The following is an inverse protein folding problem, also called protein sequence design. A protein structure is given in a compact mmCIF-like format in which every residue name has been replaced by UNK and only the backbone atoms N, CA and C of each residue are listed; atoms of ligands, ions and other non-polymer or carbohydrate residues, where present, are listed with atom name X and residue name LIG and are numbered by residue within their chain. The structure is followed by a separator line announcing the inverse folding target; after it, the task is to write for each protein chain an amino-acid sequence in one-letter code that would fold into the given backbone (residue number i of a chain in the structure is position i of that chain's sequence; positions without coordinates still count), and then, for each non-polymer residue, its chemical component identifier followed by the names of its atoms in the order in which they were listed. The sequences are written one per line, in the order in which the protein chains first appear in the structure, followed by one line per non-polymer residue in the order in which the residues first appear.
data_IF_155805608418
#
_entry.id   IF_155805608418
#
_cell.length_a   1.000
_cell.length_b   1.000
_cell.length_c   1.000
_cell.angle_alpha   90.00
_cell.angle_beta   90.00
_cell.angle_gamma   90.00
#
_symmetry.space_group_name_H-M   'P 1'
#
loop_
_entity.id
_entity.type
_entity.pdbx_description
1 polymer ?
#
# COMPACT_ATOMS: atom_id res chain seq x y z
N UNK A 1 13.64 10.98 62.73
CA UNK A 1 12.02 10.47 61.94
C UNK A 1 11.35 10.98 61.30
N UNK A 2 11.33 10.77 60.21
CA UNK A 2 11.24 9.89 59.17
C UNK A 2 11.25 10.40 57.35
N UNK A 3 12.77 9.91 57.22
CA UNK A 3 13.15 9.44 55.66
C UNK A 3 11.92 9.68 54.55
N UNK A 4 12.48 10.60 53.81
CA UNK A 4 12.39 10.72 52.45
C UNK A 4 12.16 9.38 51.07
N UNK A 5 11.59 8.73 51.36
CA UNK A 5 11.98 8.09 49.80
C UNK A 5 10.47 7.63 48.75
N UNK A 6 11.08 7.53 47.48
CA UNK A 6 9.99 6.85 46.55
C UNK A 6 9.50 8.39 45.47
N UNK A 7 9.85 8.06 44.54
CA UNK A 7 10.08 7.33 43.23
C UNK A 7 10.73 8.04 42.12
N UNK A 8 12.20 8.46 42.19
CA UNK A 8 12.35 8.24 40.13
C UNK A 8 11.35 7.23 39.38
N UNK A 9 10.36 7.40 38.35
CA UNK A 9 10.42 6.72 37.31
C UNK A 9 11.62 6.67 36.84
N UNK A 10 12.39 5.97 36.32
CA UNK A 10 13.34 5.78 35.42
C UNK A 10 13.00 4.81 34.06
N UNK A 11 12.41 5.39 33.27
CA UNK A 11 11.75 4.93 32.18
C UNK A 11 13.34 3.75 31.66
N UNK A 12 12.58 2.73 31.99
CA UNK A 12 13.67 1.46 31.35
C UNK A 12 13.26 1.58 29.99
N UNK A 13 14.11 2.33 29.31
CA UNK A 13 14.31 2.78 27.92
C UNK A 13 13.70 0.87 27.13
N UNK A 14 12.90 0.53 26.64
CA UNK A 14 12.36 -0.68 26.13
C UNK A 14 12.81 -0.83 25.64
N UNK A 15 13.60 -2.47 25.35
CA UNK A 15 14.79 -3.11 24.79
C UNK A 15 14.28 -2.87 22.97
N UNK A 16 15.03 -2.35 21.96
CA UNK A 16 14.58 -2.71 20.91
C UNK A 16 13.75 -3.90 20.45
N UNK A 17 12.54 -3.97 19.74
CA UNK A 17 11.63 -5.01 19.22
C UNK A 17 13.18 -5.85 18.18
N UNK A 18 12.66 -7.40 18.57
CA UNK A 18 13.82 -7.87 17.49
C UNK A 18 13.19 -8.27 16.05
N UNK A 19 12.79 -7.12 15.61
CA UNK A 19 12.51 -6.40 14.17
C UNK A 19 13.63 -5.50 13.71
N UNK A 20 13.54 -5.98 12.19
CA UNK A 20 13.83 -5.04 11.47
C UNK A 20 13.51 -4.33 10.70
N UNK A 21 13.60 -3.25 10.35
CA UNK A 21 12.83 -2.03 9.10
C UNK A 21 13.59 -1.72 8.10
N UNK A 22 12.51 -1.90 7.06
CA UNK A 22 12.99 -1.50 5.71
C UNK A 22 12.38 -0.35 4.96
N UNK A 23 12.85 1.05 5.15
CA UNK A 23 12.25 2.32 4.68
C UNK A 23 12.59 2.33 3.11
N UNK A 24 11.50 2.78 2.26
CA UNK A 24 11.85 2.88 0.68
C UNK A 24 11.22 4.24 0.49
N UNK A 25 12.22 4.91 -0.42
CA UNK A 25 12.04 6.48 -0.01
C UNK A 25 12.81 6.93 -1.80
N UNK A 26 12.11 8.00 -2.28
CA UNK A 26 12.73 9.27 -3.01
C UNK A 26 12.20 10.32 -3.19
N UNK A 27 12.99 11.59 -2.90
CA UNK A 27 12.43 12.50 -2.87
C UNK A 27 11.81 12.89 -1.71
N UNK A 28 11.86 12.44 -0.44
CA UNK A 28 10.84 12.37 0.76
C UNK A 28 10.96 13.70 1.76
N UNK A 29 12.33 14.10 1.73
CA UNK A 29 12.54 15.44 2.55
C UNK A 29 12.20 15.47 3.92
N UNK A 30 11.33 16.35 4.48
CA UNK A 30 10.92 15.81 5.94
C UNK A 30 10.31 15.04 6.25
N UNK A 31 9.59 14.27 5.26
CA UNK A 31 8.35 13.35 5.78
C UNK A 31 9.67 11.95 5.52
N UNK A 32 10.21 12.01 4.99
CA UNK A 32 11.70 11.15 5.54
C UNK A 32 12.23 10.91 6.73
N UNK A 33 12.61 12.17 7.15
CA UNK A 33 12.99 12.23 8.75
C UNK A 33 12.70 11.66 9.54
N UNK A 34 11.24 12.36 9.46
CA UNK A 34 9.70 12.09 10.15
C UNK A 34 9.06 10.72 10.47
N UNK A 35 9.80 10.15 9.22
CA UNK A 35 9.75 8.49 9.34
C UNK A 35 10.90 7.50 9.75
N UNK A 36 12.15 8.17 9.43
CA UNK A 36 13.11 7.09 10.25
C UNK A 36 13.42 8.04 11.90
N UNK A 37 13.09 8.68 11.98
CA UNK A 37 12.74 9.29 13.65
C UNK A 37 11.60 8.23 14.57
N UNK A 38 10.43 7.99 13.27
CA UNK A 38 9.47 6.85 14.35
C UNK A 38 10.51 5.65 14.22
N UNK A 39 10.91 4.98 14.14
CA UNK A 39 11.28 3.80 14.18
C UNK A 39 12.77 3.61 14.53
N UNK A 40 13.73 4.11 14.50
CA UNK A 40 14.69 4.99 15.41
C UNK A 40 14.87 4.42 16.19
N UNK A 41 15.70 3.67 17.03
CA UNK A 41 15.78 3.34 18.67
C UNK A 41 14.18 2.34 19.16
N UNK A 42 13.93 2.01 18.09
CA UNK A 42 12.56 1.05 18.67
C UNK A 42 12.42 -0.48 17.62
N UNK A 43 13.45 -0.13 16.56
CA UNK A 43 13.75 -1.13 15.35
C UNK A 43 15.09 -2.01 15.96
N UNK A 44 15.39 -3.11 15.53
CA UNK A 44 17.27 -3.85 15.83
C UNK A 44 17.59 -3.53 15.06
N UNK A 45 17.57 -2.95 13.88
CA UNK A 45 17.90 -2.61 12.71
C UNK A 45 16.66 -1.65 11.55
N UNK A 46 17.44 -0.46 11.13
CA UNK A 46 16.95 0.17 10.11
C UNK A 46 17.58 0.73 8.94
N UNK A 47 16.71 -0.04 7.50
CA UNK A 47 18.13 0.26 6.53
C UNK A 47 17.30 0.88 5.63
N UNK A 48 17.20 2.49 5.33
CA UNK A 48 16.58 3.35 4.16
C UNK A 48 17.35 2.87 2.34
N UNK A 49 16.36 2.75 2.00
CA UNK A 49 16.65 2.15 0.59
C UNK A 49 16.08 3.55 -0.07
N UNK A 50 17.37 4.29 -1.11
CA UNK A 50 17.03 5.13 -1.89
C UNK A 50 17.23 4.65 -3.37
N UNK A 51 15.89 5.40 -3.94
CA UNK A 51 15.86 5.30 -5.31
C UNK A 51 16.13 6.11 -6.07
N UNK A 52 17.15 6.92 -6.00
CA UNK A 52 17.67 7.87 -6.66
C UNK A 52 17.18 9.61 -6.23
N UNK A 53 17.19 9.46 -5.48
CA UNK A 53 16.86 10.76 -4.32
C UNK A 53 17.68 12.06 -4.78
N UNK A 54 17.44 13.28 -4.77
CA UNK A 54 18.74 14.30 -5.00
C UNK A 54 18.29 15.91 -4.24
N UNK A 55 17.55 15.48 -3.14
CA UNK A 55 16.97 16.06 -1.78
C UNK A 55 18.07 16.20 -0.73
N UNK A 56 18.54 15.65 -0.66
CA UNK A 56 19.82 15.24 0.56
C UNK A 56 19.19 13.96 1.74
N UNK A 57 18.14 13.81 1.31
CA UNK A 57 17.71 12.47 1.57
C UNK A 57 19.07 11.39 2.30
N UNK A 58 19.71 10.74 1.44
CA UNK A 58 20.50 9.79 1.69
C UNK A 58 22.02 10.38 2.88
N UNK A 59 21.83 11.84 2.50
CA UNK A 59 23.41 12.30 3.49
C UNK A 59 22.71 12.37 4.72
N UNK A 60 21.19 13.28 5.10
CA UNK A 60 20.45 12.78 6.44
C UNK A 60 20.30 11.73 6.78
N UNK A 61 19.85 10.70 6.11
CA UNK A 61 19.66 8.95 6.62
C UNK A 61 21.16 9.30 7.51
N UNK A 62 22.48 8.59 6.31
CA UNK A 62 23.69 8.21 7.16
C UNK A 62 23.64 10.06 8.35
N UNK A 63 23.64 10.87 8.52
CA UNK A 63 24.25 11.43 9.49
C UNK A 63 23.85 11.34 10.65
N UNK A 64 22.21 10.51 10.35
CA UNK A 64 21.61 10.25 11.85
C UNK A 64 21.64 9.02 12.35
N UNK A 65 22.78 8.38 11.52
CA UNK A 65 23.10 6.41 11.75
C UNK A 65 22.29 5.50 11.05
N UNK A 66 21.48 6.23 10.01
CA UNK A 66 20.70 4.67 9.32
C UNK A 66 21.80 4.50 8.20
N UNK A 67 21.52 3.27 8.18
CA UNK A 67 22.64 2.02 6.98
C UNK A 67 21.41 2.74 5.91
N UNK A 68 21.96 2.89 4.20
CA UNK A 68 21.35 3.50 3.19
C UNK A 68 22.01 2.37 2.24
N UNK A 69 20.96 1.81 1.77
CA UNK A 69 21.26 0.88 0.36
C UNK A 69 20.55 2.41 -0.72
N UNK A 70 21.41 2.43 -1.85
CA UNK A 70 20.98 3.27 -2.96
C UNK A 70 21.12 2.29 -4.22
N UNK A 71 19.96 2.08 -4.49
CA UNK A 71 19.44 1.01 -5.93
C UNK A 71 20.31 1.89 -6.94
N UNK A 72 20.74 1.06 -7.74
CA UNK A 72 21.75 0.83 -9.08
C UNK A 72 20.29 1.78 -9.94
N UNK A 73 20.61 2.96 -10.66
CA UNK A 73 19.51 3.81 -11.53
C UNK A 73 20.40 2.90 -13.08
N UNK A 74 20.92 2.60 -13.33
CA UNK A 74 20.67 1.61 -14.45
C UNK A 74 19.40 0.73 -14.74
N UNK A 75 19.47 0.72 -13.81
CA UNK A 75 18.05 -0.61 -14.26
C UNK A 75 16.66 0.02 -13.41
N UNK A 76 15.71 0.14 -13.84
CA UNK A 76 14.48 0.55 -13.78
C UNK A 76 13.80 0.46 -12.38
N UNK A 77 13.84 1.37 -11.47
CA UNK A 77 13.52 1.24 -10.29
C UNK A 77 12.02 0.59 -10.00
N UNK A 78 11.63 -0.11 -8.82
CA UNK A 78 10.04 -0.46 -8.15
C UNK A 78 9.89 -0.44 -6.79
N UNK A 79 9.04 0.09 -6.35
CA UNK A 79 8.95 -0.23 -5.09
C UNK A 79 9.13 -1.89 -4.51
N UNK A 80 9.02 -2.87 -4.91
CA UNK A 80 9.28 -4.02 -4.94
C UNK A 80 11.04 -4.51 -4.97
N UNK A 81 11.90 -3.69 -6.13
CA UNK A 81 13.26 -3.71 -6.09
C UNK A 81 13.92 -2.87 -5.18
N UNK A 82 13.12 -1.77 -3.91
CA UNK A 82 13.58 -0.99 -2.95
C UNK A 82 13.43 -2.00 -1.76
N UNK A 83 12.23 -2.53 -1.79
CA UNK A 83 12.44 -4.14 -0.27
C UNK A 83 12.73 -4.72 -0.42
N UNK A 84 13.13 -5.59 -1.74
CA UNK A 84 14.16 -6.76 -1.50
C UNK A 84 15.53 -6.30 -1.14
N UNK A 85 16.17 -5.03 -1.45
CA UNK A 85 17.44 -4.72 -1.76
C UNK A 85 17.51 -4.75 -0.12
N UNK A 86 16.45 -3.54 0.11
CA UNK A 86 16.60 -3.33 1.98
C UNK A 86 16.25 -4.71 3.46
N UNK A 87 15.81 -5.13 2.69
CA UNK A 87 15.34 -7.22 2.99
C UNK A 87 17.02 -7.47 3.43
N UNK A 88 17.46 -7.48 2.21
CA UNK A 88 18.68 -8.31 1.88
C UNK A 88 19.98 -7.65 2.73
N UNK A 89 19.97 -6.39 2.73
CA UNK A 89 20.91 -5.50 3.50
C UNK A 89 19.96 -6.10 5.25
N UNK A 90 18.83 -6.07 5.38
CA UNK A 90 18.44 -5.91 6.79
C UNK A 90 19.06 -7.42 7.31
N UNK A 91 18.92 -8.61 6.43
CA UNK A 91 19.47 -9.74 6.76
C UNK A 91 21.11 -9.97 7.19
N UNK A 92 21.94 -9.02 6.64
CA UNK A 92 23.29 -9.15 6.86
C UNK A 92 23.39 -8.26 8.09
N UNK A 93 22.85 -7.24 8.21
CA UNK A 93 22.98 -6.17 9.59
C UNK A 93 22.76 -6.88 11.11
N UNK A 94 21.28 -7.83 10.72
CA UNK A 94 20.57 -8.51 11.75
C UNK A 94 19.67 -9.48 11.35
N UNK A 95 21.16 -10.54 10.92
CA UNK A 95 20.35 -11.94 10.88
C UNK A 95 19.35 -12.81 12.07
N UNK A 96 19.25 -11.91 12.94
CA UNK A 96 18.53 -12.58 14.08
C UNK A 96 17.30 -12.47 13.99
N UNK A 97 16.67 -10.69 13.30
CA UNK A 97 15.73 -10.35 12.68
C UNK A 97 14.52 -11.34 12.55
N UNK A 98 13.59 -12.00 13.38
CA UNK A 98 12.59 -12.66 13.20
C UNK A 98 11.59 -11.98 12.36
N UNK A 99 11.12 -10.85 12.35
CA UNK A 99 10.38 -10.21 11.41
C UNK A 99 10.78 -8.74 10.55
N UNK A 100 10.17 -8.48 9.73
CA UNK A 100 10.59 -7.43 8.66
C UNK A 100 9.21 -6.21 8.70
N UNK A 101 9.81 -5.28 9.07
CA UNK A 101 8.37 -4.20 9.04
C UNK A 101 9.07 -3.06 7.43
N UNK A 102 8.14 -2.99 6.71
CA UNK A 102 8.43 -2.27 5.74
C UNK A 102 7.59 -1.01 5.39
N UNK A 103 8.09 -0.10 5.30
CA UNK A 103 7.66 1.56 5.43
C UNK A 103 7.64 2.34 4.09
N UNK A 104 6.89 3.23 3.63
CA UNK A 104 7.50 4.01 2.87
C UNK A 104 7.82 5.25 3.56
N UNK A 105 8.49 5.93 2.48
CA UNK A 105 9.32 7.44 3.65
C UNK A 105 8.35 8.39 3.82
N UNK A 106 7.80 8.26 3.52
CA UNK A 106 6.73 9.61 3.55
C UNK A 106 5.53 8.83 4.34
N UNK A 107 5.86 7.97 5.23
CA UNK A 107 4.79 7.60 6.71
C UNK A 107 5.62 7.71 7.65
N UNK A 108 4.71 7.74 8.47
CA UNK A 108 5.28 7.64 9.95
C UNK A 108 4.54 6.49 10.93
N UNK A 109 5.39 5.71 11.23
CA UNK A 109 5.06 4.61 11.94
C UNK A 109 4.70 5.02 13.48
N UNK A 110 3.20 4.45 14.07
CA UNK A 110 2.64 4.74 15.23
C UNK A 110 3.89 4.30 16.31
N UNK A 111 3.37 4.92 17.31
CA UNK A 111 4.24 4.41 18.89
C UNK A 111 3.71 3.42 19.08
N UNK A 112 4.56 2.83 19.48
CA UNK A 112 4.58 1.15 20.16
C UNK A 112 3.80 0.27 19.21
N UNK A 113 3.61 0.41 17.70
CA UNK A 113 2.92 -0.46 16.76
C UNK A 113 4.21 -1.55 16.66
N UNK A 114 5.31 -1.77 16.56
CA UNK A 114 6.55 -2.51 16.34
C UNK A 114 6.30 -3.81 17.85
N UNK A 115 6.12 -3.70 18.14
CA UNK A 115 5.81 -4.32 19.41
C UNK A 115 4.54 -5.03 19.63
N UNK A 116 3.22 -4.28 19.37
CA UNK A 116 1.86 -4.77 18.78
C UNK A 116 2.14 -5.93 18.01
N UNK A 117 2.63 -5.16 17.02
CA UNK A 117 3.21 -6.79 15.62
C UNK A 117 3.58 -7.40 15.84
N UNK A 118 5.09 -7.45 16.46
CA UNK A 118 5.63 -8.38 17.02
C UNK A 118 4.79 -9.45 17.54
N UNK A 119 4.73 -9.16 18.78
CA UNK A 119 3.72 -10.10 19.75
C UNK A 119 2.61 -10.58 19.32
N UNK A 120 1.61 -9.63 18.51
CA UNK A 120 0.89 -10.65 17.12
C UNK A 120 0.86 -11.67 16.89
N UNK A 121 2.47 -11.34 15.67
CA UNK A 121 3.05 -12.48 15.15
C UNK A 121 3.35 -13.42 16.30
N UNK A 122 4.54 -13.41 16.99
CA UNK A 122 4.45 -14.66 18.09
C UNK A 122 3.52 -15.50 18.62
N UNK A 123 2.13 -14.94 18.81
CA UNK A 123 1.18 -15.52 19.19
C UNK A 123 0.03 -16.20 18.31
N UNK A 124 0.37 -16.29 17.00
CA UNK A 124 -0.47 -16.49 15.54
C UNK A 124 0.69 -16.97 14.77
N UNK A 125 1.50 -18.19 15.01
CA UNK A 125 1.99 -18.63 13.72
C UNK A 125 1.98 -19.02 12.53
N UNK A 126 0.68 -19.46 12.73
CA UNK A 126 0.27 -19.19 10.90
C UNK A 126 0.04 -18.53 10.16
N UNK A 127 0.02 -16.74 10.80
CA UNK A 127 -0.20 -15.74 10.29
C UNK A 127 1.03 -15.35 9.54
N UNK A 128 1.32 -15.00 8.74
CA UNK A 128 2.69 -14.42 7.78
C UNK A 128 2.71 -12.77 7.89
N UNK A 129 1.99 -12.28 7.78
CA UNK A 129 1.74 -10.58 8.08
C UNK A 129 0.41 -9.70 8.56
N UNK A 130 1.22 -9.15 8.97
CA UNK A 130 0.40 -8.49 9.80
C UNK A 130 0.35 -6.72 9.50
N UNK A 131 -0.50 -6.86 9.09
CA UNK A 131 -0.95 -4.79 9.03
C UNK A 131 -2.02 -3.85 10.06
N UNK A 132 -1.58 -2.54 10.43
CA UNK A 132 -2.78 -2.27 11.36
C UNK A 132 -3.47 -0.96 10.39
N UNK A 133 -4.28 -0.09 10.67
CA UNK A 133 -4.92 0.42 10.51
C UNK A 133 -3.86 1.91 10.18
N UNK A 134 -3.59 1.98 8.85
CA UNK A 134 -3.10 2.90 8.11
C UNK A 134 -3.73 4.36 8.12
N UNK A 135 -3.55 5.14 8.72
CA UNK A 135 -4.30 6.58 8.76
C UNK A 135 -3.51 7.84 7.79
N UNK A 136 -4.53 8.47 6.56
CA UNK A 136 -3.67 9.59 6.03
C UNK A 136 -3.64 11.03 7.25
N UNK A 137 -2.85 11.65 6.78
CA UNK A 137 -1.96 12.45 7.54
C UNK A 137 -3.28 13.29 7.82
N UNK A 138 -3.58 13.91 6.35
CA UNK A 138 -4.12 15.07 6.38
C UNK A 138 -5.61 15.22 5.66
N UNK A 139 -6.14 14.21 5.93
CA UNK A 139 -7.50 13.92 5.90
C UNK A 139 -8.68 15.34 5.02
N UNK A 140 -8.15 16.07 5.69
CA UNK A 140 -8.99 17.50 5.21
C UNK A 140 -8.37 18.41 4.63
N UNK A 141 -7.09 17.86 4.11
CA UNK A 141 -6.64 18.73 3.22
C UNK A 141 -7.02 18.68 1.36
N UNK A 142 -7.31 17.63 1.37
CA UNK A 142 -8.39 17.53 -0.19
C UNK A 142 -9.27 16.20 0.05
N UNK A 143 -10.34 16.45 -0.94
CA UNK A 143 -11.12 15.16 -0.75
C UNK A 143 -10.19 13.94 -1.46
N UNK A 144 -9.47 14.05 -2.02
CA UNK A 144 -8.55 12.87 -2.42
C UNK A 144 -7.95 12.75 -1.02
N UNK A 145 -6.85 12.87 -0.23
CA UNK A 145 -6.70 12.75 1.22
C UNK A 145 -8.06 11.91 1.82
N UNK A 146 -8.83 12.96 1.54
CA UNK A 146 -10.41 11.94 2.54
C UNK A 146 -10.67 10.67 2.22
N UNK A 147 -10.32 10.19 0.74
CA UNK A 147 -10.94 9.38 -0.38
C UNK A 147 -9.75 8.28 0.58
N UNK A 148 -8.29 8.37 0.33
CA UNK A 148 -7.51 7.52 0.79
C UNK A 148 -7.53 7.26 2.40
N UNK A 149 -7.77 8.21 2.96
CA UNK A 149 -8.00 7.72 4.33
C UNK A 149 -9.32 6.70 4.68
N UNK A 150 -10.45 6.93 3.79
CA UNK A 150 -11.30 6.06 3.95
C UNK A 150 -11.30 4.49 3.42
N UNK A 151 -10.58 4.62 2.46
CA UNK A 151 -10.26 3.28 1.89
C UNK A 151 -9.01 2.53 1.99
N UNK A 152 -8.31 3.23 3.06
CA UNK A 152 -7.33 2.36 3.68
C UNK A 152 -7.95 1.78 5.09
N UNK A 153 -8.86 2.23 5.49
CA UNK A 153 -9.73 2.04 6.63
C UNK A 153 -10.75 0.45 6.20
N UNK A 154 -9.90 -0.93 5.84
CA UNK A 154 -10.65 -2.06 5.80
C UNK A 154 -11.14 -2.71 7.02
N UNK A 155 -11.43 -3.81 6.57
CA UNK A 155 -12.23 -4.82 7.77
C UNK A 155 -10.89 -5.35 8.38
N UNK A 156 -10.87 -5.08 9.74
CA UNK A 156 -10.49 -6.24 10.75
C UNK A 156 -10.72 -7.31 10.71
N UNK A 157 -9.56 -8.41 11.18
CA UNK A 157 -9.40 -10.01 11.01
C UNK A 157 -8.14 -10.17 9.64
N UNK A 158 -8.80 -11.61 9.36
CA UNK A 158 -8.13 -11.81 8.27
C UNK A 158 -8.50 -11.47 6.75
N UNK A 159 -7.55 -11.10 5.83
CA UNK A 159 -7.44 -10.79 4.39
C UNK A 159 -6.97 -11.66 2.95
N UNK A 160 -7.08 -11.40 2.32
CA UNK A 160 -6.39 -11.65 0.87
C UNK A 160 -4.92 -11.17 0.66
N UNK A 161 -4.72 -9.73 1.35
CA UNK A 161 -3.64 -8.87 0.95
C UNK A 161 -4.08 -7.86 1.63
N UNK A 162 -2.64 -7.22 1.76
CA UNK A 162 -1.94 -5.90 2.31
C UNK A 162 -1.57 -4.79 1.99
N UNK A 163 -1.34 -3.92 2.33
CA UNK A 163 -0.47 -2.48 1.77
C UNK A 163 0.82 -3.00 1.53
N UNK A 164 1.62 -1.91 1.55
CA UNK A 164 3.04 -1.72 1.35
C UNK A 164 4.14 -1.67 2.63
N UNK A 165 3.13 -1.50 3.67
CA UNK A 165 3.46 -0.72 5.16
C UNK A 165 2.78 -2.05 5.54
N UNK A 166 3.68 -2.91 6.17
CA UNK A 166 3.35 -4.27 6.88
C UNK A 166 4.46 -4.73 7.55
N UNK A 167 3.75 -5.35 8.82
CA UNK A 167 5.17 -6.86 9.12
C UNK A 167 5.17 -8.04 8.82
N UNK A 168 6.11 -8.35 8.31
CA UNK A 168 5.85 -9.75 8.02
C UNK A 168 7.23 -10.67 8.95
N UNK A 169 6.93 -12.22 8.70
CA UNK A 169 7.90 -12.76 9.39
C UNK A 169 9.29 -13.49 7.87
N UNK A 170 10.06 -12.88 8.57
CA UNK A 170 11.44 -12.73 8.04
C UNK A 170 11.48 -14.22 7.56
N UNK A 171 10.97 -15.42 7.77
CA UNK A 171 11.79 -16.44 6.96
C UNK A 171 10.52 -16.53 6.11
N UNK A 172 9.22 -16.46 5.76
CA UNK A 172 8.34 -16.61 5.25
C UNK A 172 8.66 -15.73 4.21
N UNK A 173 9.00 -14.68 4.34
CA UNK A 173 9.18 -13.59 3.16
C UNK A 173 10.29 -13.91 2.63
N UNK A 174 11.21 -14.67 2.61
CA UNK A 174 12.46 -15.44 2.16
C UNK A 174 12.01 -16.38 1.43
N UNK A 175 11.25 -17.39 2.18
CA UNK A 175 10.68 -18.64 1.62
C UNK A 175 10.14 -18.50 0.48
N UNK A 176 9.46 -17.10 -0.03
CA UNK A 176 8.49 -17.33 -1.51
C UNK A 176 9.12 -16.24 -2.00
N UNK A 177 10.65 -15.74 -1.76
CA UNK A 177 10.84 -15.12 -3.14
C UNK A 177 11.17 -13.78 -3.00
N UNK A 178 10.45 -13.29 -1.84
CA UNK A 178 10.43 -11.64 -1.94
C UNK A 178 9.25 -10.95 -2.70
N UNK A 179 9.17 -9.67 -2.72
CA UNK A 179 8.54 -9.46 -4.15
C UNK A 179 9.16 -9.28 -5.37
N UNK A 180 7.97 -9.54 -6.21
CA UNK A 180 8.59 -9.36 -7.59
C UNK A 180 8.67 -8.21 -8.38
N UNK A 181 9.92 -8.10 -8.53
CA UNK A 181 10.82 -6.83 -8.63
C UNK A 181 10.20 -6.36 -10.32
N UNK A 182 9.95 -7.26 -10.78
CA UNK A 182 9.26 -6.67 -12.51
C UNK A 182 8.10 -6.07 -12.27
N UNK A 183 6.91 -6.00 -11.20
CA UNK A 183 6.25 -5.44 -11.08
C UNK A 183 6.30 -4.01 -10.76
N UNK A 184 5.25 -3.28 -11.91
CA UNK A 184 5.67 -1.73 -11.55
C UNK A 184 4.45 -1.19 -10.87
N UNK A 185 3.33 -2.20 -10.58
CA UNK A 185 2.06 -2.01 -9.36
C UNK A 185 1.91 -3.50 -8.59
N UNK A 186 1.22 -3.97 -8.22
CA UNK A 186 0.38 -4.53 -7.18
C UNK A 186 1.26 -5.47 -7.01
N UNK A 187 2.13 -5.26 -6.30
CA UNK A 187 4.11 -6.30 -5.70
C UNK A 187 2.91 -6.85 -4.61
N UNK A 188 2.50 -6.02 -3.45
CA UNK A 188 2.05 -6.62 -2.26
C UNK A 188 1.12 -7.50 -2.35
N UNK A 189 -0.48 -7.56 -3.41
CA UNK A 189 -1.25 -8.58 -3.78
C UNK A 189 -0.87 -9.50 -4.37
N UNK A 190 0.19 -9.04 -4.89
CA UNK A 190 0.93 -10.34 -5.75
C UNK A 190 2.01 -11.41 -4.59
N UNK A 191 2.58 -10.44 -3.88
CA UNK A 191 3.44 -11.37 -2.88
C UNK A 191 1.99 -12.18 -1.81
N UNK A 192 1.33 -11.68 -1.46
CA UNK A 192 0.03 -11.87 -0.57
C UNK A 192 -0.32 -13.04 -1.01
N UNK A 193 -0.91 -13.53 -2.12
CA UNK A 193 -1.58 -14.09 -2.93
C UNK A 193 -0.42 -15.92 -2.71
N UNK A 194 1.05 -15.15 -3.11
CA UNK A 194 1.96 -16.21 -2.77
C UNK A 194 2.13 -17.20 -1.31
N UNK A 195 2.17 -16.30 -0.39
CA UNK A 195 2.24 -16.57 0.61
C UNK A 195 1.05 -17.08 1.01
N UNK A 196 -0.49 -17.02 0.84
CA UNK A 196 -1.37 -17.82 1.05
C UNK A 196 -2.16 -19.04 0.20
N UNK A 197 -0.51 -19.33 -1.09
CA UNK A 197 -0.70 -20.45 -1.70
C UNK A 197 0.22 -21.58 -0.88
N UNK A 198 1.12 -21.03 0.51
CA UNK A 198 1.61 -22.10 1.53
C UNK A 198 0.83 -22.20 2.46
N UNK A 199 -0.30 -21.39 2.57
CA UNK A 199 -1.41 -21.94 3.55
C UNK A 199 -0.69 -21.24 4.65
N UNK A 200 0.44 -20.12 4.55
CA UNK A 200 0.24 -19.18 5.45
C UNK A 200 -1.20 -17.60 4.95
N UNK A 201 -1.21 -17.41 6.89
CA UNK A 201 -2.67 -16.25 6.34
C UNK A 201 -1.68 -14.50 6.51
N UNK A 202 -2.77 -13.89 6.24
CA UNK A 202 -2.59 -12.41 6.04
C UNK A 202 -3.42 -12.07 7.26
N UNK A 203 -3.47 -10.87 8.10
CA UNK A 203 -4.03 -10.05 9.06
C UNK A 203 -3.84 -8.75 9.11
N UNK A 204 -5.46 -8.41 9.36
CA UNK A 204 -5.53 -6.92 9.56
C UNK A 204 -5.89 -6.64 11.22
N UNK A 205 -5.02 -5.98 12.21
CA UNK A 205 -5.26 -5.58 12.93
C UNK A 205 -5.83 -4.22 13.51
N UNK A 206 -6.83 -3.78 14.59
CA UNK A 206 -7.35 -3.07 14.84
C UNK A 206 -6.57 -1.41 14.86
N UNK A 207 -5.12 -1.41 15.71
CA UNK A 207 -4.51 -0.77 16.12
C UNK A 207 -3.90 0.53 14.94
N UNK A 208 -3.72 1.40 15.29
CA UNK A 208 -2.61 2.06 14.48
C UNK A 208 -1.50 1.76 14.03
N UNK A 209 -1.28 2.24 12.91
CA UNK A 209 -0.20 1.12 12.27
C UNK A 209 1.06 2.20 11.89
N UNK A 210 0.25 3.52 11.26
CA UNK A 210 1.41 4.52 10.72
C UNK A 210 -0.11 5.56 9.93
N UNK A 211 0.82 6.92 9.97
CA UNK A 211 0.36 7.99 9.96
C UNK A 211 1.03 8.42 8.35
N UNK A 212 0.01 8.46 6.90
CA UNK A 212 0.68 8.48 5.36
C UNK A 212 0.43 9.52 4.98
N UNK A 213 1.81 10.45 4.60
CA UNK A 213 1.08 11.68 3.96
C UNK A 213 1.43 11.52 2.48
N UNK A 214 0.08 11.34 2.05
CA UNK A 214 -0.26 10.83 0.56
C UNK A 214 0.15 12.25 -0.40
N UNK A 215 -0.06 13.45 0.22
CA UNK A 215 0.22 14.34 -0.80
C UNK A 215 -0.80 14.43 -2.02
N UNK A 216 -1.91 13.46 -2.31
CA UNK A 216 -2.81 13.70 -3.34
C UNK A 216 -3.71 14.59 -3.40
N UNK A 217 -3.73 15.97 -3.90
CA UNK A 217 -4.10 17.16 -4.11
C UNK A 217 -5.29 17.18 -5.12
N UNK A 218 -4.47 16.70 -5.86
CA UNK A 218 -5.44 17.13 -7.63
C UNK A 218 -6.09 16.19 -8.10
N UNK A 219 -6.67 16.00 -8.88
CA UNK A 219 -7.84 15.05 -9.75
C UNK A 219 -6.91 13.92 -10.66
N UNK A 220 -5.75 14.92 -11.44
CA UNK A 220 -4.66 14.27 -12.63
C UNK A 220 -3.70 13.07 -11.23
N UNK A 221 -3.70 13.22 -10.08
CA UNK A 221 -3.03 12.30 -9.64
C UNK A 221 -4.26 11.19 -8.75
N UNK A 222 -4.98 11.40 -8.30
CA UNK A 222 -6.05 10.19 -8.24
C UNK A 222 -6.74 9.42 -9.31
N UNK A 223 -6.98 10.02 -11.27
CA UNK A 223 -6.83 9.67 -12.02
C UNK A 223 -5.39 9.06 -12.18
N UNK A 224 -4.14 8.93 -12.51
CA UNK A 224 -2.91 8.08 -12.48
C UNK A 224 -3.06 6.84 -11.37
N UNK A 225 -2.88 7.32 -10.39
CA UNK A 225 -3.34 6.41 -9.10
C UNK A 225 -3.95 5.32 -9.71
N UNK A 226 -5.48 5.54 -9.84
CA UNK A 226 -6.53 4.53 -10.34
C UNK A 226 -6.23 3.74 -11.82
N UNK A 227 -5.51 4.69 -12.49
CA UNK A 227 -4.66 4.06 -13.95
C UNK A 227 -4.21 2.52 -13.44
N UNK A 228 -3.01 3.00 -12.56
CA UNK A 228 -2.18 2.00 -11.55
C UNK A 228 -3.07 0.81 -11.65
N UNK A 229 -3.89 1.15 -10.97
CA UNK A 229 -4.67 0.15 -10.14
C UNK A 229 -5.29 -0.51 -11.23
N UNK A 230 -5.34 -0.19 -12.12
CA UNK A 230 -6.13 -1.14 -13.11
C UNK A 230 -5.05 -1.65 -14.28
N UNK A 231 -3.97 -1.25 -13.98
CA UNK A 231 -2.85 -1.85 -14.55
C UNK A 231 -2.28 -2.98 -13.79
N UNK A 232 -2.23 -2.77 -12.25
CA UNK A 232 -1.73 -4.01 -11.44
C UNK A 232 -2.87 -5.31 -11.75
N UNK A 233 -4.12 -4.70 -11.90
CA UNK A 233 -5.17 -6.13 -11.63
C UNK A 233 -4.95 -6.71 -12.72
N UNK A 234 -4.58 -5.89 -14.32
CA UNK A 234 -4.55 -6.80 -15.06
C UNK A 234 -3.35 -7.99 -15.19
N UNK A 235 -2.38 -7.01 -15.06
CA UNK A 235 -0.98 -7.89 -14.72
C UNK A 235 -1.23 -8.94 -13.55
N UNK A 236 -1.80 -8.86 -12.92
CA UNK A 236 -1.60 -9.71 -11.50
C UNK A 236 -2.48 -11.18 -11.96
N UNK A 237 -3.91 -10.72 -12.69
CA UNK A 237 -4.99 -11.93 -13.06
C UNK A 237 -4.45 -12.99 -14.12
N UNK A 238 -3.20 -11.69 -15.10
CA UNK A 238 -2.31 -12.51 -16.34
C UNK A 238 -1.44 -13.33 -15.77
N UNK A 239 -0.69 -13.25 -14.33
CA UNK A 239 0.34 -14.29 -13.56
C UNK A 239 -0.21 -15.35 -13.06
N UNK A 240 -1.22 -15.04 -12.62
CA UNK A 240 -1.91 -15.55 -11.67
C UNK A 240 -3.13 -16.64 -12.36
N UNK A 241 -3.78 -16.43 -12.99
CA UNK A 241 -4.90 -16.59 -14.13
C UNK A 241 -6.09 -17.62 -13.09
N UNK A 242 -6.13 -18.56 -13.20
CA UNK A 242 -6.65 -19.43 -12.44
C UNK A 242 -6.70 -19.34 -10.98
N UNK A 243 -5.32 -19.51 -10.48
CA UNK A 243 -5.41 -19.37 -8.89
C UNK A 243 -5.66 -17.10 -8.19
N UNK A 244 -5.87 -16.49 -9.15
CA UNK A 244 -6.33 -14.99 -8.48
C UNK A 244 -7.53 -15.16 -7.67
N UNK A 245 -7.41 -14.42 -6.91
CA UNK A 245 -8.87 -14.03 -5.95
C UNK A 245 -9.69 -13.94 -6.67
N UNK A 246 -10.80 -14.09 -5.99
CA UNK A 246 -12.73 -14.39 -6.36
C UNK A 246 -12.26 -12.64 -6.43
N UNK A 247 -12.28 -11.62 -5.48
CA UNK A 247 -12.10 -10.28 -5.32
C UNK A 247 -11.81 -9.71 -7.06
N UNK A 248 -10.59 -9.97 -7.20
CA UNK A 248 -10.15 -9.89 -8.27
C UNK A 248 -10.05 -10.01 -9.68
N UNK A 249 -10.80 -11.09 -9.94
CA UNK A 249 -11.73 -11.62 -11.02
C UNK A 249 -13.21 -10.69 -10.79
N UNK A 250 -13.77 -10.53 -9.72
CA UNK A 250 -14.93 -9.72 -9.54
C UNK A 250 -14.74 -8.10 -9.78
N UNK A 251 -13.45 -7.84 -9.62
CA UNK A 251 -13.33 -6.00 -9.63
C UNK A 251 -12.82 -6.01 -11.19
N UNK A 252 -12.37 -7.21 -11.92
CA UNK A 252 -11.97 -6.98 -13.17
C UNK A 252 -13.34 -6.69 -14.48
N UNK A 253 -14.43 -7.94 -13.83
CA UNK A 253 -15.57 -7.53 -14.76
C UNK A 253 -16.13 -6.39 -14.27
N UNK A 254 -16.31 -6.04 -13.20
CA UNK A 254 -17.00 -4.57 -12.36
C UNK A 254 -16.12 -3.80 -13.35
N UNK A 255 -15.13 -3.48 -13.69
CA UNK A 255 -13.97 -2.60 -14.55
C UNK A 255 -14.64 -2.53 -16.10
N UNK A 256 -14.13 -3.97 -16.39
CA UNK A 256 -14.99 -4.21 -17.63
C UNK A 256 -16.33 -3.76 -18.31
N UNK A 257 -17.16 -3.72 -17.29
CA UNK A 257 -18.55 -3.71 -17.63
C UNK A 257 -19.12 -2.47 -17.14
N UNK A 258 -18.65 -1.55 -16.78
CA UNK A 258 -19.07 -0.37 -16.48
C UNK A 258 -17.90 0.75 -16.86
N UNK A 259 -16.92 0.67 -17.26
CA UNK A 259 -15.25 1.17 -17.55
C UNK A 259 -14.78 1.33 -18.76
N UNK A 260 -15.77 -0.07 -19.50
CA UNK A 260 -15.49 0.06 -21.23
C UNK A 260 -17.28 -0.63 -21.82
N UNK A 261 -17.14 -1.55 -21.60
CA UNK A 261 -18.39 -2.09 -22.42
C UNK A 261 -20.01 -1.30 -22.37
N UNK A 262 -20.19 -0.87 -21.08
CA UNK A 262 -21.51 0.08 -21.01
C UNK A 262 -21.26 1.75 -21.72
N UNK A 263 -20.08 2.24 -21.20
CA UNK A 263 -19.99 3.24 -21.93
C UNK A 263 -19.44 3.40 -23.73
N UNK A 264 -19.15 2.22 -23.99
CA UNK A 264 -19.23 1.89 -25.51
C UNK A 264 -20.17 1.66 -26.20
N UNK A 265 -21.40 0.77 -25.38
CA UNK A 265 -22.65 0.89 -25.72
C UNK A 265 -23.75 1.81 -25.54
N UNK A 266 -23.45 2.66 -24.80
CA UNK A 266 -24.41 3.98 -24.84
C UNK A 266 -23.57 5.27 -26.30
N UNK A 267 -22.23 4.97 -26.25
CA UNK A 267 -21.89 5.56 -27.45
C UNK A 267 -22.07 4.96 -28.51
N UNK A 268 -22.52 3.89 -29.25
CA UNK A 268 -22.61 2.85 -30.36
C UNK A 268 -24.38 3.38 -30.87
N UNK A 269 -25.37 3.00 -29.87
CA UNK A 269 -26.81 3.65 -29.52
C UNK A 269 -27.10 5.18 -29.37
N UNK A 270 -25.98 5.95 -29.02
CA UNK A 270 -26.15 7.53 -29.20
C UNK A 270 -26.28 7.56 -30.61
N UNK A 271 -25.42 6.96 -31.26
CA UNK A 271 -25.29 7.24 -32.92
C UNK A 271 -26.74 6.69 -33.69
N UNK A 272 -27.33 6.08 -32.81
CA UNK A 272 -28.60 5.44 -33.62
C UNK A 272 -29.75 6.56 -33.18
N UNK A 273 -29.41 6.96 -32.02
CA UNK A 273 -30.64 8.11 -31.48
C UNK A 273 -29.88 8.41 -30.09
N UNK A 274 -30.16 9.78 -30.15
CA UNK A 274 -29.82 10.58 -28.90
C UNK A 274 -30.49 10.35 -28.02
N UNK A 275 -31.39 9.88 -27.53
CA UNK A 275 -31.92 9.33 -26.24
C UNK A 275 -31.83 8.65 -25.60
N UNK A 276 -31.28 7.48 -26.31
CA UNK A 276 -30.11 6.24 -25.75
C UNK A 276 -28.95 6.81 -24.30
N UNK A 277 -28.50 8.31 -24.27
CA UNK A 277 -27.67 8.70 -23.37
C UNK A 277 -28.72 9.00 -22.37
N UNK A 278 -29.86 9.27 -22.05
CA UNK A 278 -30.65 8.88 -20.98
C UNK A 278 -30.26 8.10 -20.05
N UNK A 279 -29.51 7.00 -20.59
CA UNK A 279 -29.59 5.62 -19.78
C UNK A 279 -27.92 5.96 -19.24
N UNK A 280 -27.09 7.10 -19.52
CA UNK A 280 -25.91 7.34 -18.63
C UNK A 280 -26.32 7.72 -16.78
N UNK A 281 -27.75 7.88 -16.68
CA UNK A 281 -28.40 7.60 -15.57
C UNK A 281 -28.10 6.28 -14.91
N UNK A 282 -27.88 5.40 -15.22
CA UNK A 282 -27.40 4.67 -14.38
C UNK A 282 -26.39 4.88 -13.18
N UNK A 283 -25.59 5.67 -13.96
CA UNK A 283 -23.97 5.66 -13.10
C UNK A 283 -24.17 6.50 -11.54
N UNK A 284 -25.51 7.75 -11.80
CA UNK A 284 -25.85 8.17 -10.25
C UNK A 284 -26.93 7.41 -9.76
N UNK A 285 -27.98 6.73 -10.17
CA UNK A 285 -28.43 6.07 -9.47
C UNK A 285 -27.44 4.88 -9.29
N UNK A 286 -26.58 4.21 -9.37
CA UNK A 286 -25.52 3.20 -8.78
C UNK A 286 -24.65 3.77 -7.44
N UNK A 287 -24.41 5.31 -7.75
CA UNK A 287 -23.59 6.62 -6.54
C UNK A 287 -24.60 6.35 -5.50
N UNK A 288 -26.06 6.52 -5.31
CA UNK A 288 -26.85 6.77 -5.05
C UNK A 288 -27.38 4.85 -4.30
N UNK A 289 -27.28 4.00 -5.02
CA UNK A 289 -27.57 2.55 -4.08
C UNK A 289 -26.59 2.36 -2.77
N UNK A 290 -25.23 2.91 -3.87
CA UNK A 290 -24.32 2.45 -3.04
C UNK A 290 -23.58 3.74 -2.20
N UNK A 291 -23.85 4.58 -1.85
CA UNK A 291 -24.02 5.41 -0.76
C UNK A 291 -25.06 4.97 0.40
N UNK A 292 -26.47 4.68 0.04
CA UNK A 292 -27.43 4.23 1.17
C UNK A 292 -26.86 2.94 1.61
N UNK A 293 -26.00 2.18 0.80
CA UNK A 293 -25.95 0.41 1.46
C UNK A 293 -24.83 0.83 2.25
N UNK A 294 -23.74 1.42 2.37
CA UNK A 294 -22.52 1.69 3.16
C UNK A 294 -22.76 2.47 4.32
N UNK A 295 -22.23 1.45 5.38
CA UNK A 295 -22.22 1.49 6.81
C UNK A 295 -21.17 2.37 7.36
N UNK A 296 -20.78 3.35 6.81
CA UNK A 296 -19.78 3.94 6.88
C UNK A 296 -20.52 5.27 8.14
N UNK A 297 -19.49 5.89 9.24
CA UNK A 297 -19.64 6.55 10.43
C UNK A 297 -20.33 7.64 9.85
N UNK A 298 -20.17 8.66 8.69
CA UNK A 298 -20.33 9.48 8.26
C UNK A 298 -20.65 9.50 6.67
N UNK A 299 -22.51 9.96 6.95
CA UNK A 299 -23.07 9.96 5.49
C UNK A 299 -22.41 10.52 4.31
N UNK A 300 -21.32 12.14 4.64
CA UNK A 300 -20.83 12.47 3.35
C UNK A 300 -19.57 11.69 2.66
N UNK A 301 -19.19 10.84 3.79
CA UNK A 301 -18.13 10.44 3.52
C UNK A 301 -18.59 8.95 2.60
N UNK A 302 -19.74 8.28 2.84
CA UNK A 302 -20.56 7.80 1.98
C UNK A 302 -20.48 7.35 0.31
N UNK A 303 -21.40 8.84 0.43
CA UNK A 303 -21.19 9.67 -0.86
C UNK A 303 -19.81 9.89 -1.38
N UNK A 304 -19.62 10.58 -0.99
CA UNK A 304 -17.72 10.58 -1.53
C UNK A 304 -17.13 9.24 -1.98
N UNK A 305 -17.27 8.16 -1.07
CA UNK A 305 -16.73 7.13 -1.60
C UNK A 305 -17.21 6.18 -2.83
N UNK A 306 -18.58 6.25 -2.85
CA UNK A 306 -19.60 5.82 -4.03
C UNK A 306 -19.11 6.25 -5.30
N UNK A 307 -19.41 8.02 -5.02
CA UNK A 307 -18.97 8.76 -6.31
C UNK A 307 -17.39 8.06 -6.91
N UNK A 308 -16.42 8.37 -6.04
CA UNK A 308 -15.15 7.61 -6.37
C UNK A 308 -14.72 6.26 -6.85
N UNK A 309 -15.81 5.36 -6.40
CA UNK A 309 -15.68 4.28 -6.86
C UNK A 309 -16.21 3.86 -8.00
N UNK A 310 -17.19 4.86 -8.12
CA UNK A 310 -18.11 4.41 -9.93
C UNK A 310 -17.19 5.21 -10.69
N UNK A 311 -16.36 6.26 -10.03
CA UNK A 311 -15.78 6.88 -11.64
C UNK A 311 -14.49 6.28 -11.65
N UNK A 312 -13.92 5.72 -10.41
CA UNK A 312 -12.69 4.84 -10.55
C UNK A 312 -12.36 3.59 -12.00
N UNK A 313 -13.69 3.96 -11.90
CA UNK A 313 -14.08 2.32 -13.37
C UNK A 313 -13.00 2.87 -14.39
N UNK A 314 -13.51 3.59 -15.19
CA UNK A 314 -13.10 4.48 -16.50
C UNK A 314 -11.39 4.82 -16.12
N UNK A 315 -10.44 5.37 -15.14
CA UNK A 315 -9.16 4.95 -15.51
C UNK A 315 -8.74 4.01 -15.08
N UNK A 316 -9.49 2.66 -14.13
CA UNK A 316 -8.84 1.52 -14.12
C UNK A 316 -9.15 0.63 -15.53
N UNK A 317 -9.58 0.82 -16.22
CA UNK A 317 -10.33 0.22 -17.99
C UNK A 317 -9.55 0.60 -18.22
N UNK A 318 -8.46 1.94 -18.51
CA UNK A 318 -7.57 2.62 -19.34
C UNK A 318 -6.22 1.88 -18.56
N UNK A 319 -5.93 1.42 -17.13
CA UNK A 319 -4.89 0.66 -17.04
C UNK A 319 -4.93 -0.72 -17.05
N UNK A 320 -5.86 -1.14 -17.60
CA UNK A 320 -6.44 -2.87 -17.76
C UNK A 320 -5.88 -2.69 -18.88
N UNK A 321 -6.62 -1.91 -19.98
CA UNK A 321 -6.47 -1.58 -21.58
C UNK A 321 -5.07 -1.57 -21.95
N UNK A 322 -4.36 -0.41 -21.24
CA UNK A 322 -2.98 -0.09 -21.67
C UNK A 322 -1.80 -1.67 -21.31
N UNK A 323 -2.36 -2.53 -20.29
CA UNK A 323 -1.40 -3.53 -19.79
C UNK A 323 -1.67 -4.52 -20.80
N UNK A 324 -2.67 -4.74 -21.26
CA UNK A 324 -2.80 -6.01 -22.57
C UNK A 324 -2.15 -5.31 -23.95
N UNK A 325 -2.39 -3.73 -23.82
CA UNK A 325 -1.60 -3.16 -25.31
C UNK A 325 -0.52 -3.75 -24.99
N UNK A 326 0.39 -3.33 -24.29
CA UNK A 326 1.72 -3.22 -24.15
C UNK A 326 2.23 -4.56 -24.43
N UNK A 327 1.48 -5.75 -23.20
CA UNK A 327 1.96 -7.35 -23.41
C UNK A 327 1.65 -7.68 -25.02
N UNK A 328 0.47 -7.62 -25.51
CA UNK A 328 0.53 -7.59 -27.28
C UNK A 328 1.78 -7.42 -28.02
N UNK A 329 2.19 -6.10 -27.79
CA UNK A 329 3.46 -5.50 -28.59
C UNK A 329 4.86 -6.11 -27.77
N UNK A 330 4.55 -7.11 -27.24
CA UNK A 330 5.97 -7.50 -25.95
C UNK A 330 6.82 -6.19 -25.22
N UNK A 331 5.93 -4.91 -25.00
CA UNK A 331 6.23 -3.87 -24.22
C UNK A 331 6.49 -3.91 -22.68
N UNK A 332 7.33 -4.02 -21.61
CA UNK A 332 7.10 -3.77 -20.14
C UNK A 332 6.53 -2.67 -20.29
N UNK A 333 5.71 -2.41 -19.06
CA UNK A 333 4.94 -1.08 -18.48
C UNK A 333 5.86 -0.52 -18.26
N UNK A 334 6.09 1.00 -18.24
CA UNK A 334 6.86 1.72 -17.63
C UNK A 334 5.98 2.48 -16.41
N UNK A 335 6.91 2.68 -15.22
CA UNK A 335 6.47 3.42 -13.76
C UNK A 335 5.01 4.26 -14.21
N UNK A 336 3.67 4.12 -13.45
CA UNK A 336 3.08 4.92 -13.42
C UNK A 336 3.27 6.03 -12.18
N UNK A 337 3.95 6.72 -12.44
CA UNK A 337 3.81 8.35 -10.95
C UNK A 337 2.77 8.78 -11.01
N UNK A 338 2.26 9.13 -9.87
CA UNK A 338 1.14 10.05 -9.67
C UNK A 338 1.41 11.00 -8.49
N UNK A 339 2.48 11.08 -7.66
CA UNK A 339 2.89 11.80 -6.78
C UNK A 339 3.76 13.14 -8.02
#
# INVERSE_FOLDING_TARGET
MTRDSASAETSIAALPVPCGVVVIGRNEGDRLKRCLASVRGAAAAVVYVDSGSTDGSVEWARSVGVDVVALDMSTPFTAARGRNAGFARLRELSPASRFVQFVDGDCEVAPGWLRVASDFLDHQPDVACVCGRLRERFPERSIYNRLCDIEWNRAVGETDACGGIVMMRSDVFAAVGGFRESLIAGEEPELCLRIRARGDRVWRIADDMAWHDAAMTRFGQWWRRAVRGGHALAEGLALHGAASSARDKGRLRRVVAWGMALPAALIAMAAIHPAWLALVAVYPLRILRMAWKARGAEPSANWLWASFMVLSSFPEAVGVATYWLNRSRGQRGKLIEYK
#
